data_IF_811726048839
#
_entry.id   IF_811726048839
#
_cell.length_a   1.000
_cell.length_b   1.000
_cell.length_c   1.000
_cell.angle_alpha   90.00
_cell.angle_beta   90.00
_cell.angle_gamma   90.00
#
_symmetry.space_group_name_H-M   'P 1'
#
loop_
_entity.id
_entity.type
_entity.pdbx_description
1 polymer ?
#
# COMPACT_ATOMS: atom_id res chain seq x y z
N UNK A 1 17.01 12.81 0.99
CA UNK A 1 15.41 13.50 -0.18
C UNK A 1 14.57 12.64 -0.03
N UNK A 2 14.70 11.03 0.33
CA UNK A 2 13.52 10.40 0.25
C UNK A 2 12.22 10.36 1.57
N UNK A 3 12.90 11.20 2.67
CA UNK A 3 11.93 11.08 4.00
C UNK A 3 10.80 11.93 3.98
N UNK A 4 11.06 12.89 3.33
CA UNK A 4 10.07 13.84 3.07
C UNK A 4 8.53 13.53 1.97
N UNK A 5 9.18 12.69 1.27
CA UNK A 5 8.12 11.79 0.12
C UNK A 5 7.10 10.78 1.51
N UNK A 6 8.01 10.21 2.17
CA UNK A 6 7.25 9.33 2.55
C UNK A 6 6.46 9.93 3.84
N UNK A 7 7.01 10.82 4.61
CA UNK A 7 6.28 11.88 5.73
C UNK A 7 4.55 12.64 4.63
N UNK A 8 5.25 13.30 3.82
CA UNK A 8 4.15 14.00 2.65
C UNK A 8 2.89 12.81 2.55
N UNK A 9 3.36 11.62 2.08
CA UNK A 9 2.33 10.30 1.84
C UNK A 9 1.54 9.70 2.78
N UNK A 10 2.76 9.62 4.10
CA UNK A 10 1.56 9.43 5.18
C UNK A 10 0.67 10.19 5.92
N UNK A 11 1.43 11.58 6.00
CA UNK A 11 0.24 12.88 6.00
C UNK A 11 -0.86 13.17 5.06
N UNK A 12 -0.74 12.72 3.59
CA UNK A 12 -2.00 12.85 2.85
C UNK A 12 -3.05 11.78 2.69
N UNK A 13 -2.19 10.22 3.39
CA UNK A 13 -3.09 9.36 3.33
C UNK A 13 -4.06 9.84 4.99
N UNK A 14 -3.48 9.99 6.06
CA UNK A 14 -4.14 10.71 7.28
C UNK A 14 -5.11 11.79 6.75
N UNK A 15 -4.94 12.77 5.77
CA UNK A 15 -5.66 13.76 5.77
C UNK A 15 -7.24 12.93 5.15
N UNK A 16 -6.76 11.87 3.91
CA UNK A 16 -7.85 11.28 3.20
C UNK A 16 -8.51 10.41 4.18
N UNK A 17 -8.24 9.71 5.23
CA UNK A 17 -9.16 8.89 5.92
C UNK A 17 -9.88 9.70 6.52
N UNK A 18 -8.91 10.72 7.61
CA UNK A 18 -9.81 11.71 8.46
C UNK A 18 -10.69 12.28 7.96
N UNK A 19 -10.81 13.09 6.43
CA UNK A 19 -11.80 13.68 5.94
C UNK A 19 -12.77 12.70 5.44
N UNK A 20 -13.01 11.45 4.81
CA UNK A 20 -13.48 10.22 4.37
C UNK A 20 -14.21 9.84 6.06
N UNK A 21 -13.42 9.62 6.93
CA UNK A 21 -14.52 9.57 8.64
C UNK A 21 -15.91 10.53 8.81
N UNK A 22 -14.87 12.26 8.77
CA UNK A 22 -15.71 13.22 9.09
C UNK A 22 -17.32 13.02 8.14
N UNK A 23 -16.62 12.84 6.33
CA UNK A 23 -17.91 12.59 5.72
C UNK A 23 -18.77 11.88 5.37
N UNK A 24 -17.96 10.64 6.07
CA UNK A 24 -18.85 9.65 5.54
C UNK A 24 -18.96 8.32 6.85
N UNK A 25 -19.34 9.01 7.86
CA UNK A 25 -19.92 8.59 9.13
C UNK A 25 -20.90 7.53 9.08
N UNK A 26 -21.81 8.16 8.00
CA UNK A 26 -22.88 6.92 8.00
C UNK A 26 -22.36 5.17 7.77
N UNK A 27 -23.72 4.42 8.09
CA UNK A 27 -23.63 3.22 7.87
C UNK A 27 -23.99 2.58 6.31
N UNK A 28 -22.88 1.70 6.05
CA UNK A 28 -23.59 1.11 4.71
C UNK A 28 -23.96 -0.36 4.53
N UNK A 29 -24.91 -0.89 4.19
CA UNK A 29 -25.42 -2.57 4.25
C UNK A 29 -24.41 -3.00 2.97
N UNK A 30 -23.57 -4.25 3.73
CA UNK A 30 -22.80 -4.93 2.67
C UNK A 30 -23.64 -6.23 2.39
N UNK A 31 -23.95 -6.38 1.40
CA UNK A 31 -24.94 -7.71 0.70
C UNK A 31 -24.21 -8.87 0.31
N UNK A 32 -24.21 -10.23 0.80
CA UNK A 32 -23.34 -11.23 0.63
C UNK A 32 -23.95 -12.33 0.24
N UNK A 33 -23.11 -13.11 -0.72
CA UNK A 33 -24.39 -14.02 -1.28
C UNK A 33 -25.39 -14.95 -0.59
N UNK A 34 -25.24 -15.03 0.80
CA UNK A 34 -26.03 -16.23 1.78
C UNK A 34 -27.72 -14.89 2.24
N UNK A 35 -27.69 -13.65 1.79
CA UNK A 35 -28.93 -12.89 2.24
C UNK A 35 -28.01 -12.42 3.41
N UNK A 36 -27.03 -12.79 4.28
CA UNK A 36 -26.30 -11.65 5.23
C UNK A 36 -25.52 -10.77 4.82
N UNK A 37 -26.01 -9.23 5.65
CA UNK A 37 -25.94 -8.06 5.03
C UNK A 37 -24.86 -7.49 6.66
N UNK A 38 -24.13 -7.22 6.62
CA UNK A 38 -23.31 -6.23 7.70
C UNK A 38 -23.25 -4.92 7.49
N UNK A 39 -24.15 -4.07 8.26
CA UNK A 39 -23.55 -2.62 8.40
C UNK A 39 -21.99 -2.56 8.80
N UNK A 40 -21.56 -1.48 7.93
CA UNK A 40 -20.12 -1.13 8.32
C UNK A 40 -20.16 0.33 7.74
N UNK A 41 -19.38 1.39 8.78
CA UNK A 41 -18.88 2.40 7.91
C UNK A 41 -18.35 2.52 6.76
N UNK A 42 -19.22 3.72 5.95
CA UNK A 42 -18.49 3.56 4.58
C UNK A 42 -16.55 4.06 4.80
N UNK A 43 -16.26 4.89 5.67
CA UNK A 43 -15.12 4.93 5.95
C UNK A 43 -13.93 3.83 6.37
N UNK A 44 -14.71 3.05 6.98
CA UNK A 44 -13.72 1.63 7.49
C UNK A 44 -13.74 0.86 5.95
N UNK A 45 -14.59 0.95 4.96
CA UNK A 45 -14.51 -0.15 3.74
C UNK A 45 -13.76 0.25 2.72
N UNK A 46 -13.23 2.00 2.94
CA UNK A 46 -12.35 2.47 1.81
C UNK A 46 -10.84 2.06 2.69
N UNK A 47 -11.24 2.39 3.92
CA UNK A 47 -9.35 2.22 4.21
C UNK A 47 -9.60 0.75 4.63
N UNK A 48 -10.09 -0.05 4.34
CA UNK A 48 -9.87 -1.58 4.34
C UNK A 48 -9.05 -1.67 2.57
N UNK A 49 -9.93 -1.27 1.81
CA UNK A 49 -9.51 -1.51 0.45
C UNK A 49 -8.27 -0.57 -0.14
N UNK A 50 -8.13 0.27 0.77
CA UNK A 50 -6.86 1.01 0.40
C UNK A 50 -5.52 0.29 0.97
N UNK A 51 -5.74 -0.56 2.26
CA UNK A 51 -4.95 -1.06 2.79
C UNK A 51 -4.39 -1.90 2.01
N UNK A 52 -5.75 -2.94 1.82
CA UNK A 52 -5.67 -4.27 0.93
C UNK A 52 -4.86 -3.85 -0.56
N UNK A 53 -4.96 -2.68 -1.04
CA UNK A 53 -4.31 -2.17 -2.32
C UNK A 53 -2.93 -2.00 -2.05
N UNK A 54 -2.91 -1.32 -1.27
CA UNK A 54 -1.16 -0.76 -1.18
C UNK A 54 -0.39 -2.26 -0.14
N UNK A 55 -1.11 -3.22 0.13
CA UNK A 55 -0.19 -4.26 0.91
C UNK A 55 0.30 -4.61 -0.51
N UNK A 56 -0.81 -5.43 -1.43
CA UNK A 56 -0.32 -6.26 -2.73
C UNK A 56 0.62 -5.50 -3.78
N UNK A 57 0.40 -3.88 -3.94
CA UNK A 57 1.53 -2.89 -4.61
C UNK A 57 2.94 -2.87 -3.87
N UNK A 58 3.06 -3.18 -2.33
CA UNK A 58 4.14 -2.92 -1.60
C UNK A 58 4.88 -4.52 -1.79
N UNK A 59 4.02 -5.51 -1.81
CA UNK A 59 4.43 -7.14 -1.70
C UNK A 59 4.87 -7.12 -3.47
N UNK A 60 4.49 -6.72 -4.67
CA UNK A 60 5.13 -6.50 -5.52
C UNK A 60 6.24 -5.61 -6.41
N UNK A 61 6.28 -4.31 -5.51
CA UNK A 61 7.56 -3.88 -5.28
C UNK A 61 8.53 -4.25 -4.93
N UNK A 62 8.24 -5.64 -3.66
CA UNK A 62 9.37 -5.69 -2.85
C UNK A 62 9.32 -7.03 -4.17
N UNK A 63 8.78 -7.74 -4.53
CA UNK A 63 9.21 -8.90 -5.76
C UNK A 63 10.28 -8.81 -6.66
N UNK A 64 9.90 -7.19 -6.66
CA UNK A 64 10.66 -6.62 -8.24
C UNK A 64 11.66 -6.65 -8.16
N UNK A 65 12.07 -5.83 -6.76
CA UNK A 65 13.15 -4.94 -6.54
C UNK A 65 14.50 -6.60 -5.78
N UNK A 66 13.92 -7.52 -5.88
CA UNK A 66 14.75 -8.31 -5.51
C UNK A 66 15.57 -9.07 -6.67
N UNK A 67 15.25 -8.49 -8.52
CA UNK A 67 15.74 -8.98 -9.05
C UNK A 67 17.18 -8.38 -9.62
N UNK A 68 17.17 -7.04 -9.22
CA UNK A 68 18.11 -5.77 -9.44
C UNK A 68 19.38 -6.02 -8.39
N UNK A 69 19.32 -7.51 -7.71
CA UNK A 69 20.84 -6.94 -6.09
C UNK A 69 21.26 -8.13 -7.28
N UNK A 70 21.19 -8.85 -8.18
CA UNK A 70 21.72 -10.19 -8.55
C UNK A 70 22.49 -9.61 -9.96
N UNK A 71 21.98 -8.75 -10.57
CA UNK A 71 22.69 -8.34 -11.54
C UNK A 71 23.74 -7.09 -11.30
N UNK A 72 23.74 -6.23 -10.12
CA UNK A 72 24.93 -5.41 -9.71
C UNK A 72 25.99 -6.60 -9.15
N UNK A 73 26.03 -7.90 -8.50
CA UNK A 73 26.73 -8.58 -8.06
C UNK A 73 27.84 -8.85 -8.96
N UNK A 74 27.36 -9.38 -10.38
CA UNK A 74 28.05 -9.74 -11.52
C UNK A 74 28.93 -8.87 -12.12
N UNK A 75 28.40 -7.28 -11.89
CA UNK A 75 28.98 -6.14 -12.59
C UNK A 75 30.16 -6.10 -11.67
N UNK A 76 30.47 -6.13 -10.16
CA UNK A 76 31.27 -6.19 -9.29
C UNK A 76 32.18 -6.83 -9.17
N UNK A 77 32.34 -8.34 -9.24
CA UNK A 77 32.67 -9.28 -9.21
C UNK A 77 33.56 -9.56 -10.26
N UNK A 78 33.38 -8.82 -11.27
CA UNK A 78 34.09 -8.54 -12.60
C UNK A 78 35.17 -7.40 -12.46
N UNK A 79 34.82 -6.88 -12.08
CA UNK A 79 35.93 -5.40 -11.74
C UNK A 79 37.15 -5.50 -10.94
N UNK A 80 36.26 -6.26 -9.78
CA UNK A 80 37.34 -6.69 -8.64
C UNK A 80 38.54 -7.66 -8.79
N UNK A 81 38.19 -8.50 -10.28
CA UNK A 81 38.60 -9.58 -10.41
C UNK A 81 39.64 -9.42 -11.76
N UNK A 82 40.64 -8.61 -11.86
CA UNK A 82 41.38 -8.23 -12.97
C UNK A 82 42.83 -8.47 -12.23
N UNK A 83 43.59 -9.50 -12.35
CA UNK A 83 45.11 -9.29 -12.13
C UNK A 83 45.86 -8.30 -13.18
#
# INVERSE_FOLDING_TARGET
MSRLLVWAFRGAVFILLFGLALKNGDLVDLYFFFGQHWEIPVSLLVLLSFTLGAVLGLTAAFWRGSEHKHAQKLARDTVDGQP
#
